data_IF_027088762217
#
_entry.id   IF_027088762217
#
_cell.length_a   1.000
_cell.length_b   1.000
_cell.length_c   1.000
_cell.angle_alpha   90.00
_cell.angle_beta   90.00
_cell.angle_gamma   90.00
#
_symmetry.space_group_name_H-M   'P 1'
#
loop_
_entity.id
_entity.type
_entity.pdbx_description
1 polymer ?
#
# COMPACT_ATOMS: atom_id res chain seq x y z
N UNK A 1 18.92 -22.57 -12.39
CA UNK A 1 17.94 -23.56 -12.42
C UNK A 1 16.60 -22.91 -11.60
N UNK A 2 15.49 -22.77 -12.38
CA UNK A 2 14.58 -22.35 -11.16
C UNK A 2 14.01 -23.29 -10.00
N UNK A 3 14.02 -22.61 -8.44
CA UNK A 3 13.68 -23.55 -7.73
C UNK A 3 12.50 -22.37 -6.32
N UNK A 4 11.79 -23.28 -5.59
CA UNK A 4 10.93 -22.10 -4.34
C UNK A 4 11.75 -21.50 -3.72
N UNK A 5 11.29 -20.24 -3.19
CA UNK A 5 11.88 -19.48 -2.28
C UNK A 5 11.22 -18.93 -1.26
N UNK A 6 12.06 -19.07 0.01
CA UNK A 6 11.08 -18.76 1.41
C UNK A 6 10.18 -16.96 0.70
N UNK A 7 9.28 -16.73 1.03
CA UNK A 7 8.38 -15.37 1.61
C UNK A 7 8.74 -14.79 2.91
N UNK A 8 9.43 -15.91 3.88
CA UNK A 8 9.45 -15.67 5.08
C UNK A 8 10.41 -14.49 5.20
N UNK A 9 11.88 -14.87 4.60
CA UNK A 9 12.99 -14.09 4.93
C UNK A 9 13.42 -13.18 3.52
N UNK A 10 13.77 -12.11 4.34
CA UNK A 10 14.64 -11.13 3.39
C UNK A 10 15.39 -12.07 2.11
N UNK A 11 15.71 -11.85 0.84
CA UNK A 11 15.03 -10.70 0.02
C UNK A 11 13.41 -11.32 -0.81
N UNK A 12 13.15 -12.24 -0.12
CA UNK A 12 11.49 -13.06 -0.41
C UNK A 12 10.51 -12.19 -0.03
N UNK A 13 11.01 -11.60 1.38
CA UNK A 13 9.68 -10.80 2.03
C UNK A 13 9.43 -9.34 1.37
N UNK A 14 9.77 -9.13 0.44
CA UNK A 14 10.05 -7.99 -0.02
C UNK A 14 9.58 -8.24 -1.59
N UNK A 15 9.29 -8.99 -2.15
CA UNK A 15 8.48 -9.31 -3.38
C UNK A 15 6.87 -9.84 -3.44
N UNK A 16 6.41 -8.74 -3.89
CA UNK A 16 5.55 -8.88 -3.66
C UNK A 16 4.23 -10.00 -5.58
N UNK A 17 3.22 -10.65 -4.91
CA UNK A 17 2.40 -11.10 -5.92
C UNK A 17 1.17 -10.08 -6.03
N UNK A 18 1.24 -9.75 -7.49
CA UNK A 18 0.21 -8.54 -8.09
C UNK A 18 -1.19 -8.74 -8.75
N UNK A 19 -2.24 -8.73 -7.97
CA UNK A 19 -3.38 -8.85 -9.00
C UNK A 19 -4.17 -7.58 -9.35
N UNK A 20 -4.04 -7.30 -10.68
CA UNK A 20 -4.71 -6.46 -11.50
C UNK A 20 -6.33 -7.05 -12.00
N UNK A 21 -7.56 -5.99 -11.82
CA UNK A 21 -8.88 -6.58 -12.19
C UNK A 21 -9.39 -5.85 -13.13
N UNK A 22 -10.05 -6.30 -14.39
CA UNK A 22 -11.32 -5.60 -15.19
C UNK A 22 -12.20 -6.38 -15.33
N UNK A 23 -13.73 -6.03 -14.35
CA UNK A 23 -14.89 -6.89 -14.26
C UNK A 23 -14.32 -8.16 -13.87
N UNK A 24 -14.69 -9.28 -14.67
CA UNK A 24 -14.60 -10.55 -14.09
C UNK A 24 -13.09 -11.54 -14.13
N UNK A 25 -12.52 -10.49 -15.25
CA UNK A 25 -10.75 -10.67 -15.40
C UNK A 25 -9.82 -10.36 -14.35
N UNK A 26 -9.04 -11.28 -14.08
CA UNK A 26 -7.63 -11.02 -13.01
C UNK A 26 -6.51 -11.38 -13.74
N UNK A 27 -5.45 -10.25 -13.66
CA UNK A 27 -4.15 -10.32 -14.36
C UNK A 27 -3.38 -10.77 -13.10
N UNK A 28 -2.88 -11.29 -13.22
CA UNK A 28 -1.42 -11.74 -11.89
C UNK A 28 0.30 -11.58 -12.72
N UNK A 29 0.96 -10.88 -11.69
CA UNK A 29 2.16 -10.98 -11.60
C UNK A 29 3.27 -10.44 -10.67
N UNK A 30 4.00 -10.02 -10.44
CA UNK A 30 5.17 -9.94 -9.56
C UNK A 30 5.49 -8.27 -9.64
N UNK A 31 6.16 -8.24 -8.27
CA UNK A 31 6.52 -6.80 -7.82
C UNK A 31 7.78 -6.69 -6.97
N UNK A 32 8.61 -5.81 -6.38
CA UNK A 32 9.32 -5.38 -5.45
C UNK A 32 9.33 -4.38 -4.98
N UNK A 33 9.44 -4.42 -3.44
CA UNK A 33 9.56 -3.01 -2.85
C UNK A 33 10.90 -2.46 -2.67
N UNK A 34 11.01 -1.04 -3.36
CA UNK A 34 12.21 -0.40 -3.22
C UNK A 34 12.11 0.72 -2.65
N UNK A 35 11.35 0.84 -1.56
CA UNK A 35 11.16 2.09 -0.46
C UNK A 35 10.42 1.22 0.69
N UNK A 36 10.04 2.42 1.32
CA UNK A 36 9.67 2.07 2.64
C UNK A 36 7.73 2.14 2.68
N UNK A 37 7.10 2.34 1.11
CA UNK A 37 6.04 2.00 0.88
C UNK A 37 5.73 1.99 -0.95
N UNK A 38 6.53 1.90 -1.42
CA UNK A 38 6.86 1.76 -3.00
C UNK A 38 7.62 1.08 -3.65
N UNK A 39 6.55 0.04 -4.57
CA UNK A 39 6.71 -1.61 -5.62
C UNK A 39 6.59 -0.89 -6.81
N UNK A 40 7.57 -1.37 -7.35
CA UNK A 40 8.23 -1.24 -8.52
C UNK A 40 7.41 -2.74 -9.33
N UNK A 41 7.03 -2.59 -10.66
CA UNK A 41 6.42 -3.56 -11.20
C UNK A 41 6.54 -3.32 -12.60
N UNK A 42 5.51 -3.90 -13.70
CA UNK A 42 4.73 -3.62 -14.90
C UNK A 42 4.20 -2.95 -15.09
N UNK A 43 4.39 -2.36 -16.23
CA UNK A 43 3.16 -1.00 -17.06
C UNK A 43 1.85 -1.61 -17.06
N UNK A 44 1.95 -2.92 -18.11
CA UNK A 44 1.24 -3.80 -18.70
C UNK A 44 0.27 -4.52 -17.75
N UNK A 45 1.16 -4.72 -16.47
CA UNK A 45 -0.11 -5.25 -15.26
C UNK A 45 -0.46 -5.14 -14.84
N UNK A 46 -0.99 -3.58 -14.48
CA UNK A 46 -2.12 -2.59 -13.89
C UNK A 46 -2.73 -1.80 -15.13
N UNK A 47 -1.74 -1.83 -16.57
CA UNK A 47 -2.39 -0.93 -17.69
C UNK A 47 -2.73 -2.43 -19.00
N UNK A 48 -3.91 -2.36 -19.14
CA UNK A 48 -4.44 -2.51 -20.87
C UNK A 48 -5.37 -2.05 -21.46
N UNK A 49 -4.90 -1.39 -22.78
CA UNK A 49 -5.81 -1.03 -23.53
C UNK A 49 -6.93 -1.67 -24.31
N UNK A 50 -6.65 -3.02 -24.78
CA UNK A 50 -7.66 -3.60 -24.69
C UNK A 50 -8.72 -4.34 -23.72
N UNK A 51 -8.28 -3.84 -22.49
CA UNK A 51 -9.34 -3.80 -21.65
C UNK A 51 -9.83 -2.74 -20.83
N UNK A 52 -9.97 -1.74 -21.93
CA UNK A 52 -10.35 -0.39 -20.70
C UNK A 52 -9.90 0.65 -20.25
N UNK A 53 -7.96 0.38 -20.68
CA UNK A 53 -7.07 0.88 -19.92
C UNK A 53 -6.94 0.49 -18.51
N UNK A 54 -6.91 1.83 -17.20
CA UNK A 54 -5.94 1.02 -16.12
C UNK A 54 -6.82 0.51 -15.44
N UNK A 55 -6.38 -0.81 -14.28
CA UNK A 55 -7.00 -1.74 -13.83
C UNK A 55 -8.14 -0.76 -12.63
N UNK A 56 -9.47 -1.68 -12.66
CA UNK A 56 -10.47 -1.49 -11.68
C UNK A 56 -9.87 -1.06 -10.24
N UNK A 57 -9.09 -2.53 -9.99
CA UNK A 57 -8.75 -2.75 -8.56
C UNK A 57 -7.65 -3.63 -8.79
N UNK A 58 -6.59 -2.91 -8.20
CA UNK A 58 -5.58 -3.32 -7.90
C UNK A 58 -4.77 -3.83 -6.35
N UNK A 59 -4.57 -5.05 -6.19
CA UNK A 59 -3.99 -5.57 -5.15
C UNK A 59 -2.71 -6.32 -4.94
N UNK A 60 -1.83 -5.96 -4.05
CA UNK A 60 -0.75 -6.28 -3.77
C UNK A 60 -0.57 -7.19 -2.36
N UNK A 61 0.08 -8.07 -2.59
CA UNK A 61 0.38 -9.00 -1.71
C UNK A 61 1.74 -9.20 -1.32
N UNK A 62 2.34 -9.27 -0.09
CA UNK A 62 3.71 -9.48 0.24
C UNK A 62 3.29 -10.87 1.66
N UNK A 63 4.67 -11.51 1.05
CA UNK A 63 4.77 -13.00 1.97
C UNK A 63 3.53 -13.96 1.71
N UNK A 64 3.49 -14.13 0.75
CA UNK A 64 2.52 -14.66 -0.25
C UNK A 64 2.45 -16.10 -0.37
N UNK A 65 1.69 -16.82 0.08
CA UNK A 65 1.82 -18.27 -0.25
C UNK A 65 0.21 -18.73 -1.00
N UNK A 66 0.26 -19.22 -2.13
CA UNK A 66 -0.70 -19.73 -3.07
C UNK A 66 -1.42 -20.82 -1.89
N UNK A 67 -2.49 -20.88 -1.77
CA UNK A 67 -3.66 -21.71 -1.15
C UNK A 67 -3.54 -21.37 0.70
N UNK A 68 -2.70 -20.40 1.02
CA UNK A 68 -2.67 -20.38 2.48
C UNK A 68 -3.34 -19.39 2.87
N UNK A 69 -4.71 -19.45 4.04
CA UNK A 69 -5.33 -18.48 4.37
C UNK A 69 -4.75 -17.74 5.26
N UNK A 70 -5.31 -16.34 5.09
CA UNK A 70 -4.91 -15.16 5.66
C UNK A 70 -3.81 -13.53 4.95
N UNK A 71 -3.69 -14.53 3.46
CA UNK A 71 -2.55 -13.15 3.14
C UNK A 71 -3.59 -12.20 2.78
N UNK A 72 -2.70 -11.14 3.19
CA UNK A 72 -3.50 -9.71 2.56
C UNK A 72 -3.09 -8.66 1.68
N UNK A 73 -4.02 -8.13 1.13
CA UNK A 73 -4.21 -7.39 -0.02
C UNK A 73 -3.95 -6.20 0.16
N UNK A 74 -3.08 -5.53 0.11
CA UNK A 74 -2.68 -3.79 -0.13
C UNK A 74 -3.47 -3.28 -1.28
N UNK A 75 -4.75 -2.15 -1.32
CA UNK A 75 -4.66 -1.61 -2.75
C UNK A 75 -3.78 -0.08 -2.13
N UNK A 76 -2.81 -0.01 -3.19
CA UNK A 76 -1.99 1.20 -3.59
C UNK A 76 -3.08 2.35 -4.04
N UNK A 77 -2.49 3.38 -3.11
CA UNK A 77 -3.35 4.65 -3.45
C UNK A 77 -2.70 5.92 -4.43
N UNK A 78 -1.74 5.26 -5.12
CA UNK A 78 -0.76 6.18 -5.83
C UNK A 78 -0.25 5.17 -7.09
N UNK A 79 -0.80 4.93 -8.65
CA UNK A 79 -0.54 4.05 -9.75
C UNK A 79 0.34 5.15 -10.64
N UNK A 80 1.54 4.88 -11.11
CA UNK A 80 2.34 6.11 -11.69
C UNK A 80 2.90 4.74 -12.49
N UNK A 81 2.72 5.05 -13.81
CA UNK A 81 2.83 4.25 -15.32
C UNK A 81 3.25 4.94 -16.59
N UNK A 82 3.53 4.28 -17.47
CA UNK A 82 3.72 4.85 -18.76
C UNK A 82 2.42 3.77 -19.90
N UNK A 83 0.98 4.88 -20.27
CA UNK A 83 0.58 3.52 -20.96
C UNK A 83 1.27 3.07 -21.90
N UNK A 84 2.12 1.82 -21.87
CA UNK A 84 2.36 0.72 -22.99
C UNK A 84 1.38 -0.33 -23.15
N UNK A 85 1.28 -0.56 -24.61
CA UNK A 85 -0.10 -1.52 -25.03
C UNK A 85 0.96 -2.48 -25.85
N UNK A 86 0.45 -3.94 -26.11
CA UNK A 86 0.73 -4.78 -26.98
C UNK A 86 -0.42 -4.39 -28.81
N UNK A 87 0.67 -4.19 -29.81
CA UNK A 87 -0.07 -3.81 -30.61
C UNK A 87 -0.61 -4.79 -31.76
N UNK A 88 -0.45 -6.07 -31.55
CA UNK A 88 -0.89 -7.28 -32.27
C UNK A 88 -1.81 -7.80 -31.34
N UNK A 89 -2.18 -7.22 -30.14
CA UNK A 89 -3.62 -8.28 -29.75
C UNK A 89 -2.66 -9.23 -29.25
N UNK A 90 -1.54 -9.56 -29.18
CA UNK A 90 -0.90 -11.28 -28.39
C UNK A 90 -0.77 -10.52 -26.90
N UNK A 91 -1.11 -9.94 -26.40
CA UNK A 91 -0.66 -9.22 -25.11
C UNK A 91 0.67 -8.72 -24.59
N UNK A 92 1.69 -9.19 -25.16
CA UNK A 92 3.52 -8.40 -25.30
C UNK A 92 3.06 -7.34 -25.87
N UNK A 93 4.12 -6.77 -25.54
CA UNK A 93 4.74 -5.43 -25.67
C UNK A 93 6.08 -5.45 -26.63
N UNK A 94 6.23 -4.56 -27.76
CA UNK A 94 7.04 -4.74 -28.31
C UNK A 94 8.16 -3.97 -27.74
N UNK A 95 9.48 -4.72 -28.04
CA UNK A 95 10.78 -4.16 -27.08
C UNK A 95 11.25 -2.83 -27.33
N UNK A 96 11.32 -1.84 -28.48
CA UNK A 96 10.75 -0.82 -28.24
C UNK A 96 11.33 -0.44 -29.90
N UNK A 97 11.09 1.09 -30.44
CA UNK A 97 11.34 1.24 -31.74
C UNK A 97 12.55 1.59 -32.61
N UNK A 98 13.68 1.02 -31.87
CA UNK A 98 15.23 1.06 -32.38
C UNK A 98 15.67 2.28 -31.94
N UNK A 99 15.64 3.45 -31.67
CA UNK A 99 15.94 4.89 -31.45
C UNK A 99 16.20 5.25 -29.74
N UNK A 100 17.78 5.10 -29.72
CA UNK A 100 18.32 5.55 -28.30
C UNK A 100 18.00 6.85 -27.66
N UNK A 101 17.19 8.25 -28.76
CA UNK A 101 16.65 9.43 -28.31
C UNK A 101 15.52 9.37 -27.31
N UNK A 102 14.87 7.99 -27.17
CA UNK A 102 13.15 8.10 -27.03
C UNK A 102 13.54 7.23 -25.85
N UNK A 103 11.64 6.83 -25.36
CA UNK A 103 11.50 5.97 -24.57
C UNK A 103 10.62 5.41 -25.25
N UNK A 104 10.37 4.09 -26.00
CA UNK A 104 9.22 3.35 -26.21
C UNK A 104 8.85 1.85 -25.99
N UNK A 105 7.59 1.64 -26.08
CA UNK A 105 6.98 0.21 -25.70
C UNK A 105 7.42 -0.27 -24.90
N UNK A 106 8.34 -1.33 -24.57
CA UNK A 106 8.92 -2.03 -23.79
C UNK A 106 10.22 -1.45 -22.83
N UNK A 107 10.44 -0.19 -23.43
CA UNK A 107 11.34 0.98 -22.76
C UNK A 107 10.47 1.77 -21.41
N UNK A 108 9.46 1.90 -21.85
CA UNK A 108 8.39 2.23 -20.98
C UNK A 108 7.73 1.67 -20.08
N UNK A 109 7.46 0.07 -20.26
CA UNK A 109 6.95 -1.01 -19.26
C UNK A 109 7.78 -1.07 -17.88
N UNK A 110 7.20 -0.15 -16.60
CA UNK A 110 7.86 0.29 -15.45
C UNK A 110 6.52 1.30 -14.78
N UNK A 111 5.86 0.77 -13.83
CA UNK A 111 4.79 1.06 -13.08
C UNK A 111 5.51 1.34 -11.14
N UNK A 112 5.07 2.66 -10.43
CA UNK A 112 5.37 2.49 -9.03
C UNK A 112 4.00 2.82 -8.88
N UNK A 113 3.97 1.55 -7.73
CA UNK A 113 2.75 1.45 -6.95
C UNK A 113 3.08 1.80 -5.82
N UNK A 114 2.16 2.83 -5.13
CA UNK A 114 2.11 3.49 -3.44
C UNK A 114 1.20 3.04 -2.99
N UNK A 115 1.80 2.27 -1.66
CA UNK A 115 1.20 1.83 -0.34
C UNK A 115 0.99 3.03 0.57
N UNK A 116 -0.02 3.50 1.13
CA UNK A 116 -0.45 4.35 2.10
C UNK A 116 0.15 3.36 3.46
N UNK A 117 1.20 2.57 3.75
CA UNK A 117 1.41 2.09 4.97
C UNK A 117 3.31 1.86 4.93
N UNK A 118 3.97 1.46 5.47
CA UNK A 118 5.23 1.84 5.43
C UNK A 118 5.67 -0.08 5.79
N UNK A 119 5.32 -0.60 4.56
CA UNK A 119 5.37 -2.15 4.40
C UNK A 119 6.94 -2.50 4.46
N UNK A 120 7.50 -1.49 3.68
CA UNK A 120 9.44 -2.03 3.46
C UNK A 120 9.93 -1.95 4.54
N UNK A 121 9.53 -1.37 5.87
CA UNK A 121 10.17 -0.99 7.38
C UNK A 121 10.10 -2.16 7.78
N UNK A 122 9.29 -3.20 7.84
CA UNK A 122 9.05 -4.69 8.08
C UNK A 122 9.72 -5.90 6.73
N UNK A 123 9.06 -5.60 5.75
CA UNK A 123 9.58 -6.60 5.03
C UNK A 123 10.99 -6.26 3.98
N UNK A 124 11.46 -5.50 4.48
CA UNK A 124 12.97 -4.75 4.01
C UNK A 124 12.58 -4.84 2.23
N UNK A 125 13.43 -3.50 1.75
CA UNK A 125 13.37 -3.60 -0.06
C UNK A 125 15.07 -3.32 -0.52
N UNK A 126 14.52 -3.66 -2.12
CA UNK A 126 15.72 -3.64 -2.61
C UNK A 126 16.75 -2.19 -3.35
N UNK A 127 17.55 -2.13 -3.59
CA UNK A 127 18.33 -0.94 -3.86
C UNK A 127 18.07 -0.57 -5.11
N UNK A 128 18.57 0.30 -5.78
CA UNK A 128 18.58 0.48 -7.17
C UNK A 128 20.35 0.62 -7.92
N UNK A 129 20.47 0.14 -9.19
CA UNK A 129 21.55 0.18 -9.72
C UNK A 129 21.36 0.27 -11.37
N UNK A 130 21.64 1.80 -11.40
CA UNK A 130 21.86 2.27 -12.79
C UNK A 130 23.17 1.75 -13.61
N UNK A 131 22.90 1.91 -15.34
CA UNK A 131 24.43 1.84 -15.58
C UNK A 131 24.42 0.47 -15.71
N UNK A 132 24.06 -0.41 -15.19
CA UNK A 132 24.32 -2.19 -15.59
C UNK A 132 24.64 -2.09 -16.73
N UNK A 133 25.88 -2.91 -16.78
CA UNK A 133 26.16 -3.44 -18.37
C UNK A 133 25.22 -4.81 -19.27
N UNK A 134 25.02 -5.35 -18.41
CA UNK A 134 24.79 -6.60 -18.37
C UNK A 134 25.47 -7.99 -18.27
N UNK A 135 25.18 -8.95 -17.68
CA UNK A 135 25.98 -9.67 -16.65
C UNK A 135 24.97 -11.07 -16.21
N UNK A 136 25.45 -11.52 -15.44
CA UNK A 136 24.88 -12.59 -14.59
C UNK A 136 24.02 -11.42 -13.58
N UNK A 137 22.91 -12.25 -13.45
CA UNK A 137 21.54 -11.52 -12.64
C UNK A 137 20.98 -12.80 -11.98
N UNK A 138 19.63 -12.41 -10.88
CA UNK A 138 18.98 -13.37 -10.60
C UNK A 138 17.83 -12.38 -10.95
N UNK A 139 16.28 -13.25 -11.34
CA UNK A 139 15.36 -13.18 -10.94
C UNK A 139 14.17 -13.27 -9.98
N UNK A 140 13.39 -12.76 -9.24
CA UNK A 140 12.32 -13.44 -8.14
C UNK A 140 11.09 -12.80 -8.92
N UNK A 141 9.99 -13.86 -8.79
CA UNK A 141 8.56 -13.11 -8.60
C UNK A 141 7.69 -14.69 -8.51
N UNK A 142 6.53 -14.74 -8.67
CA UNK A 142 5.10 -15.21 -8.91
C UNK A 142 4.56 -16.08 -10.09
N UNK A 143 5.65 -16.72 -11.03
CA UNK A 143 5.12 -17.72 -12.36
C UNK A 143 4.31 -18.33 -11.64
N UNK A 144 3.16 -18.21 -13.08
CA UNK A 144 2.26 -19.28 -13.09
C UNK A 144 2.16 -20.22 -13.53
N UNK A 145 3.54 -20.64 -14.05
CA UNK A 145 3.87 -22.48 -14.30
C UNK A 145 4.05 -23.07 -12.67
N UNK A 146 4.14 -22.28 -11.97
CA UNK A 146 4.58 -22.82 -10.36
C UNK A 146 3.75 -22.63 -9.70
N UNK A 147 2.59 -22.19 -9.94
CA UNK A 147 1.55 -21.81 -9.32
C UNK A 147 1.24 -20.75 -8.24
N UNK A 148 1.94 -19.77 -8.96
CA UNK A 148 2.36 -18.52 -8.41
C UNK A 148 3.33 -18.63 -7.06
N UNK A 149 3.72 -19.42 -6.87
CA UNK A 149 4.46 -19.67 -5.54
C UNK A 149 6.19 -19.14 -5.88
N UNK A 150 6.45 -17.89 -5.02
CA UNK A 150 7.74 -17.59 -5.04
C UNK A 150 8.92 -18.14 -5.36
N UNK A 151 9.40 -17.77 -6.72
CA UNK A 151 10.48 -18.55 -7.62
C UNK A 151 11.64 -17.67 -7.85
N UNK A 152 12.66 -18.30 -7.75
CA UNK A 152 14.07 -17.89 -7.83
C UNK A 152 14.79 -18.43 -8.91
N UNK A 153 15.22 -17.70 -9.87
CA UNK A 153 15.96 -18.07 -10.85
C UNK A 153 17.66 -17.32 -10.88
N UNK A 154 18.54 -17.50 -11.84
CA UNK A 154 19.65 -17.03 -11.87
C UNK A 154 20.38 -17.27 -13.69
N UNK A 155 20.90 -16.71 -13.91
CA UNK A 155 21.02 -16.37 -15.38
C UNK A 155 21.81 -14.90 -16.04
N UNK A 156 21.76 -14.85 -17.00
CA UNK A 156 22.26 -13.47 -17.68
C UNK A 156 21.31 -12.91 -18.29
N UNK A 157 21.36 -11.55 -18.73
CA UNK A 157 21.29 -10.51 -19.63
C UNK A 157 22.10 -9.75 -20.41
N UNK A 158 21.95 -9.83 -21.59
CA UNK A 158 22.50 -8.27 -22.15
C UNK A 158 21.97 -6.98 -22.73
N UNK A 159 22.84 -5.54 -22.26
CA UNK A 159 22.23 -4.62 -22.27
C UNK A 159 21.98 -4.46 -23.85
N UNK A 160 21.08 -3.85 -24.19
CA UNK A 160 20.75 -3.19 -26.05
C UNK A 160 21.74 -2.06 -25.89
N UNK A 161 22.27 -1.71 -27.12
CA UNK A 161 23.46 -0.45 -27.40
C UNK A 161 22.63 0.40 -27.76
N UNK A 162 21.37 0.77 -27.78
CA UNK A 162 20.54 1.59 -28.28
C UNK A 162 19.06 1.82 -27.18
N UNK A 163 19.19 0.74 -26.48
CA UNK A 163 17.67 1.11 -26.20
C UNK A 163 17.58 1.23 -24.42
N UNK A 164 17.00 1.38 -23.81
CA UNK A 164 17.02 1.50 -22.43
C UNK A 164 16.31 0.00 -21.83
N UNK A 165 17.09 -1.06 -22.41
CA UNK A 165 16.22 -2.20 -22.23
C UNK A 165 17.07 -3.37 -21.93
N UNK A 166 17.13 -4.69 -21.59
CA UNK A 166 18.09 -5.55 -21.11
C UNK A 166 17.17 -6.95 -22.15
N UNK A 167 18.30 -7.59 -23.06
CA UNK A 167 17.82 -8.45 -23.75
C UNK A 167 17.90 -9.69 -22.93
N UNK A 168 17.08 -10.63 -22.48
CA UNK A 168 16.97 -11.94 -21.21
C UNK A 168 17.46 -13.09 -22.13
N UNK A 169 18.74 -13.69 -21.91
CA UNK A 169 19.46 -15.40 -22.36
C UNK A 169 18.34 -16.68 -22.16
N UNK A 170 18.68 -17.40 -22.66
CA UNK A 170 18.04 -18.56 -22.71
C UNK A 170 18.15 -19.29 -20.98
N UNK A 171 19.41 -18.77 -20.76
CA UNK A 171 19.83 -19.37 -19.21
C UNK A 171 19.07 -18.82 -18.17
N UNK A 172 18.36 -17.73 -18.26
CA UNK A 172 17.55 -17.19 -17.17
C UNK A 172 15.79 -17.51 -17.60
N UNK A 173 15.19 -18.37 -16.47
CA UNK A 173 13.75 -18.33 -16.87
C UNK A 173 12.85 -17.29 -16.37
N UNK A 174 11.55 -16.92 -17.26
CA UNK A 174 11.00 -16.43 -17.30
C UNK A 174 9.60 -16.67 -18.02
N UNK A 175 8.59 -16.86 -16.84
CA UNK A 175 7.16 -17.61 -17.48
C UNK A 175 6.20 -16.03 -17.10
N UNK A 176 4.85 -16.13 -17.60
CA UNK A 176 3.58 -16.01 -17.30
C UNK A 176 3.51 -15.50 -15.76
N UNK A 177 3.30 -14.28 -14.97
CA UNK A 177 3.57 -14.47 -13.64
C UNK A 177 4.37 -13.87 -13.14
N UNK A 178 6.11 -13.48 -13.98
CA UNK A 178 7.26 -12.72 -13.70
C UNK A 178 6.90 -11.66 -14.11
N UNK A 179 6.08 -10.94 -15.24
CA UNK A 179 5.80 -9.83 -15.93
C UNK A 179 5.82 -8.69 -14.43
N UNK A 180 6.59 -7.65 -14.06
CA UNK A 180 6.92 -6.93 -12.96
C UNK A 180 7.68 -7.41 -11.84
N UNK A 181 8.35 -8.62 -12.15
CA UNK A 181 9.58 -8.75 -11.17
C UNK A 181 11.29 -8.43 -11.28
N UNK A 182 11.91 -8.41 -10.30
CA UNK A 182 12.76 -7.78 -10.10
C UNK A 182 13.86 -8.46 -11.19
N UNK A 183 14.93 -7.61 -11.83
CA UNK A 183 16.00 -8.59 -12.29
C UNK A 183 16.98 -7.72 -11.36
N UNK A 184 17.83 -8.51 -10.96
CA UNK A 184 18.58 -7.70 -9.82
C UNK A 184 20.07 -8.29 -9.70
N UNK A 185 21.06 -8.26 -9.08
CA UNK A 185 22.44 -8.29 -8.82
C UNK A 185 22.76 -8.12 -7.49
N UNK A 186 23.44 -9.01 -6.48
CA UNK A 186 23.74 -8.75 -5.76
C UNK A 186 24.87 -9.34 -5.58
N UNK A 187 26.10 -8.11 -5.23
CA UNK A 187 27.59 -8.58 -5.15
C UNK A 187 28.16 -7.50 -3.73
N UNK A 188 27.42 -7.79 -2.56
CA UNK A 188 27.75 -6.71 -1.58
C UNK A 188 27.37 -5.85 -1.29
N UNK A 189 26.40 -5.92 -0.11
CA UNK A 189 25.77 -4.38 0.16
C UNK A 189 24.14 -4.60 -0.29
N UNK A 190 23.61 -5.66 -0.72
CA UNK A 190 22.49 -6.20 -0.95
C UNK A 190 21.99 -5.97 -2.51
N UNK A 191 20.65 -6.49 -2.55
CA UNK A 191 20.09 -6.95 -4.00
C UNK A 191 19.71 -5.43 -4.74
N UNK A 192 20.31 -5.33 -5.87
CA UNK A 192 20.23 -4.21 -6.69
C UNK A 192 19.17 -4.03 -7.66
N UNK A 193 17.86 -3.77 -7.84
CA UNK A 193 16.94 -3.92 -9.08
C UNK A 193 17.88 -3.14 -10.53
N UNK A 194 18.33 -3.28 -11.48
CA UNK A 194 18.46 -3.35 -12.63
C UNK A 194 17.58 -3.20 -13.93
N UNK A 195 16.41 -4.05 -13.22
CA UNK A 195 15.31 -3.78 -14.31
C UNK A 195 14.05 -4.30 -13.79
N UNK A 196 12.98 -4.68 -14.64
CA UNK A 196 11.75 -5.31 -14.33
C UNK A 196 11.19 -6.14 -15.37
N UNK A 197 11.20 -7.17 -15.07
CA UNK A 197 10.51 -8.18 -16.41
C UNK A 197 9.70 -7.41 -16.80
N UNK A 198 9.57 -7.34 -17.82
CA UNK A 198 8.44 -6.80 -19.35
C UNK A 198 7.97 -7.93 -19.93
N UNK A 199 8.60 -8.54 -21.18
CA UNK A 199 8.43 -9.90 -21.43
C UNK A 199 9.13 -11.55 -21.51
N UNK A 200 8.98 -12.32 -21.68
CA UNK A 200 10.20 -13.97 -21.69
C UNK A 200 11.16 -13.21 -22.08
N UNK A 201 11.82 -12.50 -22.82
CA UNK A 201 12.55 -12.08 -24.17
C UNK A 201 13.39 -10.66 -23.63
N UNK A 202 12.65 -9.68 -22.46
CA UNK A 202 13.64 -8.38 -22.40
C UNK A 202 12.90 -8.19 -20.72
N UNK A 203 13.79 -6.98 -20.61
CA UNK A 203 13.10 -6.50 -19.39
C UNK A 203 13.84 -4.98 -19.55
N UNK A 204 12.86 -4.00 -19.03
CA UNK A 204 12.82 -2.84 -19.02
C UNK A 204 13.81 -2.25 -17.91
N UNK A 205 14.78 -1.66 -18.73
CA UNK A 205 16.11 -1.31 -17.76
C UNK A 205 15.66 0.23 -16.78
N UNK A 206 15.64 -0.13 -15.81
CA UNK A 206 15.65 1.47 -14.21
C UNK A 206 16.57 3.07 -14.75
N UNK A 207 17.64 2.12 -15.39
CA UNK A 207 18.62 3.15 -15.64
C UNK A 207 17.76 5.01 -16.05
N UNK A 208 17.37 4.93 -17.11
CA UNK A 208 16.21 6.13 -17.84
C UNK A 208 15.63 6.65 -16.96
N UNK A 209 14.82 6.07 -16.13
CA UNK A 209 13.84 5.98 -14.62
C UNK A 209 14.21 6.30 -13.65
N UNK A 210 15.27 6.00 -13.12
CA UNK A 210 16.04 6.36 -12.31
C UNK A 210 15.63 7.80 -11.51
N UNK A 211 15.92 8.93 -11.94
CA UNK A 211 15.35 10.40 -11.59
C UNK A 211 13.47 10.20 -11.30
N UNK A 212 13.15 9.17 -12.05
CA UNK A 212 11.11 9.66 -12.23
C UNK A 212 10.88 8.61 -11.05
N UNK A 213 11.44 7.68 -10.61
CA UNK A 213 11.31 6.77 -9.97
C UNK A 213 11.18 7.19 -8.53
N UNK A 214 12.88 7.56 -8.37
CA UNK A 214 13.32 8.40 -6.62
C UNK A 214 12.25 9.60 -6.68
N UNK A 215 12.16 10.68 -7.76
CA UNK A 215 11.55 11.71 -7.20
C UNK A 215 9.89 11.50 -6.72
N UNK A 216 9.53 10.65 -7.48
CA UNK A 216 7.90 9.97 -7.17
C UNK A 216 7.94 8.80 -5.87
N UNK A 217 9.03 8.47 -5.56
CA UNK A 217 9.50 7.89 -4.54
C UNK A 217 9.57 9.00 -3.20
N UNK A 218 9.84 9.50 -3.42
CA UNK A 218 10.87 10.84 -2.32
C UNK A 218 8.60 11.67 -2.05
N UNK A 219 7.77 12.02 -3.52
CA UNK A 219 6.44 12.31 -3.25
C UNK A 219 5.76 11.31 -2.27
N UNK A 220 6.04 10.21 -2.72
CA UNK A 220 4.69 8.96 -2.11
C UNK A 220 5.17 8.75 -0.76
N UNK A 221 6.12 9.47 -0.11
CA UNK A 221 6.17 9.23 1.44
C UNK A 221 5.59 10.34 1.88
N UNK A 222 4.81 11.23 1.22
CA UNK A 222 3.50 12.16 1.62
C UNK A 222 2.15 10.88 2.45
N UNK A 223 2.48 10.22 1.91
CA UNK A 223 1.67 8.65 2.12
C UNK A 223 2.15 7.71 3.40
N UNK A 224 3.32 8.07 3.48
CA UNK A 224 3.70 7.92 5.25
C UNK A 224 3.92 8.93 6.35
N UNK A 225 3.85 10.61 5.88
CA UNK A 225 4.16 10.91 6.33
C UNK A 225 2.49 11.84 6.89
N UNK A 226 2.15 12.81 8.06
CA UNK A 226 0.70 13.03 8.32
C UNK A 226 0.65 14.56 8.17
N UNK A 227 -0.59 15.16 7.87
CA UNK A 227 -2.28 14.72 7.86
C UNK A 227 -2.33 13.24 8.45
N UNK A 228 -2.69 13.10 10.09
CA UNK A 228 -2.75 11.46 9.84
C UNK A 228 -4.28 11.28 9.63
N UNK A 229 -4.38 10.59 8.86
CA UNK A 229 -5.39 9.92 8.24
C UNK A 229 -5.77 9.40 10.03
N UNK A 230 -7.13 9.40 10.04
CA UNK A 230 -7.35 9.05 11.50
C UNK A 230 -8.16 7.41 10.32
N UNK A 231 -8.30 6.60 10.66
CA UNK A 231 -8.81 5.12 10.11
C UNK A 231 -9.96 4.70 10.92
N UNK A 232 -11.06 4.24 10.16
CA UNK A 232 -12.26 4.32 11.07
C UNK A 232 -12.29 2.75 10.17
N UNK A 233 -12.67 1.50 11.50
CA UNK A 233 -12.81 0.28 11.46
C UNK A 233 -14.32 -0.12 12.18
N UNK A 234 -14.94 -0.67 11.58
CA UNK A 234 -16.23 -1.32 12.25
C UNK A 234 -16.09 -2.42 12.61
N UNK A 235 -16.21 -2.44 14.30
CA UNK A 235 -16.41 -3.60 14.93
C UNK A 235 -18.46 -4.68 14.85
N UNK A 236 -18.03 -5.49 13.40
CA UNK A 236 -19.39 -6.67 13.24
C UNK A 236 -19.91 -7.13 14.43
N UNK A 237 -18.42 -7.57 15.32
CA UNK A 237 -19.41 -7.87 16.97
C UNK A 237 -19.96 -7.12 17.91
N UNK A 238 -19.64 -6.18 18.46
CA UNK A 238 -19.89 -5.14 19.00
C UNK A 238 -20.52 -3.92 18.48
N UNK A 239 -20.76 -3.35 17.06
CA UNK A 239 -20.99 -1.77 16.32
C UNK A 239 -20.48 -0.77 17.06
N UNK A 240 -19.44 -1.06 17.71
CA UNK A 240 -18.16 -0.17 18.12
C UNK A 240 -17.72 0.52 16.49
N UNK A 241 -17.05 1.39 16.64
CA UNK A 241 -16.24 1.82 15.73
C UNK A 241 -14.35 1.82 16.47
N UNK A 242 -13.14 1.19 15.97
CA UNK A 242 -12.49 1.41 16.20
C UNK A 242 -11.23 2.50 14.94
N UNK A 243 -10.81 3.58 16.17
CA UNK A 243 -10.44 4.60 15.27
C UNK A 243 -8.36 4.18 15.42
N UNK A 244 -7.46 5.05 14.59
CA UNK A 244 -6.50 4.77 14.89
C UNK A 244 -5.74 6.04 13.23
N UNK A 245 -4.82 6.85 13.99
CA UNK A 245 -4.18 7.86 12.94
C UNK A 245 -2.75 7.31 12.56
N UNK A 246 -2.50 5.92 13.74
CA UNK A 246 -1.03 5.15 12.51
C UNK A 246 -1.77 4.52 11.63
N UNK A 247 -1.37 4.50 10.65
CA UNK A 247 -1.10 3.41 9.03
C UNK A 247 -0.74 2.21 9.51
N UNK A 248 0.21 1.86 10.21
CA UNK A 248 1.01 0.68 10.22
C UNK A 248 0.32 -0.29 11.48
N UNK A 249 -1.22 0.26 13.04
CA UNK A 249 -1.94 0.05 13.59
C UNK A 249 -3.24 -0.51 12.84
N UNK A 250 -3.47 0.48 11.59
CA UNK A 250 -4.64 0.37 11.05
C UNK A 250 -4.66 -1.45 10.13
N UNK A 251 -3.22 -1.42 9.16
CA UNK A 251 -3.17 -2.40 8.60
C UNK A 251 -2.63 -3.38 9.33
N UNK A 252 -2.49 -3.29 10.62
CA UNK A 252 -2.05 -4.51 11.51
C UNK A 252 -3.33 -5.16 12.39
N UNK A 253 -4.36 -4.15 12.23
CA UNK A 253 -5.78 -4.81 12.61
C UNK A 253 -6.50 -5.08 11.60
N UNK A 254 -6.37 -4.60 10.72
CA UNK A 254 -7.02 -5.03 9.37
C UNK A 254 -6.39 -6.70 8.53
N UNK A 255 -5.21 -7.17 9.12
CA UNK A 255 -4.41 -8.11 9.28
C UNK A 255 -5.39 -9.24 10.40
N UNK A 256 -4.80 -9.11 11.81
CA UNK A 256 -4.85 -9.25 12.57
C UNK A 256 -6.71 -9.85 13.10
N UNK A 257 -7.72 -9.10 12.90
CA UNK A 257 -8.33 -8.51 13.35
C UNK A 257 -10.13 -8.70 12.47
N UNK A 258 -10.25 -10.21 12.45
CA UNK A 258 -10.98 -9.97 10.86
C UNK A 258 -12.68 -9.62 11.68
N UNK A 259 -12.92 -9.33 12.71
CA UNK A 259 -14.32 -8.66 13.46
C UNK A 259 -14.39 -6.97 13.48
N UNK A 260 -13.62 -6.44 13.07
CA UNK A 260 -13.24 -5.13 12.53
C UNK A 260 -13.14 -5.05 11.02
N UNK A 261 -13.97 -4.33 10.41
CA UNK A 261 -13.95 -3.90 9.07
C UNK A 261 -13.83 -2.88 8.89
N UNK A 262 -12.53 -2.57 8.04
CA UNK A 262 -12.16 -1.15 7.45
C UNK A 262 -13.38 -0.54 6.73
N UNK A 263 -13.08 0.88 7.10
CA UNK A 263 -14.36 1.61 6.22
C UNK A 263 -13.59 2.86 5.89
N UNK A 264 -12.35 2.96 5.65
CA UNK A 264 -11.27 4.34 5.37
C UNK A 264 -10.98 5.24 6.32
N UNK A 265 -10.52 6.37 5.55
CA UNK A 265 -10.13 7.56 6.42
C UNK A 265 -11.53 8.29 6.74
N UNK A 266 -11.38 8.17 8.45
CA UNK A 266 -12.72 8.83 8.99
C UNK A 266 -12.88 10.60 9.01
N UNK A 267 -11.36 10.75 8.27
CA UNK A 267 -10.81 12.63 9.16
C UNK A 267 -9.01 12.50 9.28
N UNK A 268 -9.01 13.60 8.96
CA UNK A 268 -7.20 13.81 8.40
C UNK A 268 -7.00 14.79 9.40
N UNK A 269 -5.57 15.11 10.00
CA UNK A 269 -5.24 16.27 11.05
C UNK A 269 -3.59 16.51 10.62
N UNK A 270 -3.26 17.57 10.23
CA UNK A 270 -2.35 17.79 10.25
C UNK A 270 -1.63 18.67 11.39
N UNK A 271 -2.37 18.65 12.45
CA UNK A 271 -1.92 18.67 14.21
C UNK A 271 -0.85 17.51 14.70
N UNK A 272 -0.02 18.22 15.45
CA UNK A 272 1.20 17.46 16.02
C UNK A 272 1.10 17.91 17.40
N UNK A 273 2.02 17.39 18.35
CA UNK A 273 2.66 17.48 19.48
C UNK A 273 2.65 19.18 19.94
N UNK A 274 3.35 19.79 18.80
CA UNK A 274 3.51 21.03 19.47
C UNK A 274 2.57 21.96 18.93
N UNK A 275 1.93 22.11 17.67
CA UNK A 275 0.54 22.47 16.89
C UNK A 275 -0.83 22.10 17.97
N UNK A 276 -1.05 20.88 18.23
CA UNK A 276 -2.12 20.33 18.79
C UNK A 276 -2.52 19.86 19.72
N UNK A 277 -3.46 18.79 20.33
CA UNK A 277 -4.21 18.18 21.04
C UNK A 277 -4.09 16.54 21.26
N UNK A 278 -3.08 16.13 22.27
CA UNK A 278 -3.64 14.38 21.58
C UNK A 278 -4.61 14.25 22.61
N UNK A 279 -5.16 13.31 21.05
CA UNK A 279 -6.77 12.63 21.04
C UNK A 279 -6.00 11.10 22.10
N UNK A 280 -6.19 11.07 23.24
CA UNK A 280 -6.17 10.05 23.94
C UNK A 280 -7.17 8.23 23.64
N UNK A 281 -6.34 7.17 23.43
CA UNK A 281 -7.47 6.06 23.24
C UNK A 281 -7.17 5.08 24.90
N UNK A 282 -8.29 5.12 25.19
CA UNK A 282 -8.71 3.67 26.39
C UNK A 282 -9.96 2.97 25.92
N UNK A 283 -8.88 1.56 26.13
CA UNK A 283 -9.63 0.29 25.87
C UNK A 283 -10.46 0.00 27.03
N UNK A 284 -11.82 -0.47 26.37
CA UNK A 284 -12.45 -1.33 27.92
C UNK A 284 -12.94 -2.45 27.34
N UNK A 285 -12.20 -3.46 28.44
CA UNK A 285 -11.88 -4.82 27.99
C UNK A 285 -13.53 -5.53 28.26
N UNK A 286 -14.21 -4.74 29.17
CA UNK A 286 -15.84 -5.80 29.31
C UNK A 286 -16.47 -5.46 28.03
N UNK A 287 -16.35 -4.94 26.95
CA UNK A 287 -17.37 -4.34 26.11
C UNK A 287 -16.66 -4.51 24.91
N UNK A 288 -14.78 -4.68 24.99
CA UNK A 288 -13.94 -4.56 23.42
C UNK A 288 -14.28 -3.31 22.97
N UNK A 289 -14.83 -2.17 23.69
CA UNK A 289 -14.50 -1.03 23.03
C UNK A 289 -13.75 0.16 23.44
N UNK A 290 -13.69 0.89 22.72
CA UNK A 290 -12.83 2.24 23.23
C UNK A 290 -13.43 3.08 22.65
N UNK A 291 -12.64 4.24 23.53
CA UNK A 291 -12.97 5.78 24.07
C UNK A 291 -11.66 6.50 24.06
N UNK A 292 -12.29 7.78 23.11
CA UNK A 292 -11.10 9.00 22.48
C UNK A 292 -11.65 10.18 22.81
N UNK A 293 -10.65 10.95 23.69
CA UNK A 293 -10.74 12.04 24.60
C UNK A 293 -9.70 12.93 23.46
N UNK A 294 -10.46 14.20 23.61
CA UNK A 294 -8.47 15.23 23.61
C UNK A 294 -8.99 16.00 24.93
N UNK A 295 -9.82 15.90 25.80
CA UNK A 295 -10.03 16.48 27.32
C UNK A 295 -8.72 15.78 28.29
N UNK A 296 -8.33 16.62 28.81
CA UNK A 296 -6.80 16.26 29.73
C UNK A 296 -7.86 15.38 31.01
N UNK A 297 -8.86 16.59 31.16
CA UNK A 297 -9.43 16.14 32.76
C UNK A 297 -10.57 14.78 32.33
N UNK A 298 -11.00 14.34 31.22
CA UNK A 298 -11.58 13.65 31.20
C UNK A 298 -10.21 11.88 31.10
N UNK A 299 -9.12 12.47 30.18
CA UNK A 299 -8.62 11.64 30.35
C UNK A 299 -7.65 11.11 31.54
N UNK A 300 -7.71 11.86 32.36
CA UNK A 300 -7.01 12.31 33.75
C UNK A 300 -8.37 11.01 34.29
N UNK A 301 -9.49 11.05 34.59
CA UNK A 301 -10.32 10.49 34.97
C UNK A 301 -10.88 9.16 34.91
N UNK A 302 -10.49 9.26 33.24
CA UNK A 302 -10.39 7.38 32.60
C UNK A 302 -9.28 7.13 33.15
N UNK A 303 -8.68 7.47 33.58
CA UNK A 303 -7.12 6.97 33.68
C UNK A 303 -7.13 6.23 35.36
N UNK A 304 -8.14 7.03 35.97
CA UNK A 304 -8.33 6.68 37.32
C UNK A 304 -9.21 5.61 36.95
N UNK A 305 -10.16 5.19 36.46
CA UNK A 305 -11.46 4.38 36.37
C UNK A 305 -11.27 3.00 36.11
N UNK A 306 -11.14 2.03 36.81
CA UNK A 306 -10.55 0.26 36.78
C UNK A 306 -11.03 -0.35 35.66
N UNK A 307 -12.34 0.12 35.14
CA UNK A 307 -12.73 -0.41 33.47
C UNK A 307 -11.87 0.16 32.40
N UNK A 308 -11.51 1.00 32.56
CA UNK A 308 -10.66 1.18 31.45
C UNK A 308 -8.96 1.03 31.27
N UNK A 309 -7.91 0.63 30.26
CA UNK A 309 -6.66 0.85 30.23
C UNK A 309 -6.40 1.93 29.33
N UNK A 310 -5.51 2.78 29.68
CA UNK A 310 -5.07 4.09 28.55
C UNK A 310 -3.96 3.54 27.57
N UNK A 311 -4.28 3.27 26.38
CA UNK A 311 -3.18 3.15 25.19
C UNK A 311 -2.70 4.09 24.50
N UNK A 312 -2.37 5.78 25.28
CA UNK A 312 -1.42 6.12 24.24
C UNK A 312 -2.42 7.58 24.48
N UNK A 313 -1.61 7.85 22.95
CA UNK A 313 -2.17 9.30 21.95
C UNK A 313 -2.89 8.28 20.42
N UNK A 314 -3.85 8.67 20.26
CA UNK A 314 -3.92 7.80 19.03
C UNK A 314 -3.77 8.49 17.88
N UNK A 315 -3.91 9.71 18.02
CA UNK A 315 -3.86 10.79 17.01
C UNK A 315 -3.56 12.27 17.51
N UNK A 316 -3.21 13.35 17.04
CA UNK A 316 -3.11 14.93 17.82
C UNK A 316 -4.27 15.20 16.79
N UNK A 317 -4.96 16.50 17.53
CA UNK A 317 -6.46 16.98 16.83
C UNK A 317 -6.33 18.72 17.17
N UNK A 318 -6.49 19.28 16.49
CA UNK A 318 -7.11 20.87 17.08
C UNK A 318 -7.63 21.05 18.06
N UNK A 319 -7.24 21.62 19.50
CA UNK A 319 -8.39 21.73 20.58
C UNK A 319 -9.35 22.66 20.39
N UNK A 320 -9.15 23.74 19.28
CA UNK A 320 -10.22 25.02 19.13
C UNK A 320 -10.58 24.79 17.69
N UNK A 321 -11.86 25.48 17.68
CA UNK A 321 -12.14 25.79 16.04
C UNK A 321 -11.29 26.91 15.41
N UNK A 322 -11.40 26.70 14.24
CA UNK A 322 -10.87 27.81 13.28
C UNK A 322 -11.06 27.46 11.82
N UNK A 323 -10.10 28.36 10.93
CA UNK A 323 -10.28 28.44 9.35
C UNK A 323 -9.51 27.20 9.03
N UNK A 324 -10.22 26.16 8.29
CA UNK A 324 -9.77 24.93 7.20
C UNK A 324 -10.14 23.93 8.60
N UNK A 325 -10.44 23.73 9.51
CA UNK A 325 -10.96 22.99 10.62
C UNK A 325 -12.63 22.46 10.54
N UNK A 326 -12.54 21.13 10.55
CA UNK A 326 -13.93 20.08 10.62
C UNK A 326 -14.63 20.10 12.35
N UNK A 327 -15.83 20.37 13.00
CA UNK A 327 -15.79 19.62 14.22
C UNK A 327 -15.99 18.09 14.47
N UNK A 328 -15.42 17.57 14.87
CA UNK A 328 -16.29 16.14 15.26
C UNK A 328 -16.94 16.06 16.49
N UNK A 329 -17.74 15.27 16.22
CA UNK A 329 -18.71 15.33 16.88
C UNK A 329 -18.86 14.04 17.70
N UNK A 330 -18.82 13.87 19.20
CA UNK A 330 -19.19 13.04 19.60
C UNK A 330 -20.27 12.23 20.01
N UNK A 331 -20.96 10.75 20.24
CA UNK A 331 -22.53 10.53 19.92
C UNK A 331 -21.62 8.95 21.52
N UNK A 332 -23.07 8.98 22.34
CA UNK A 332 -23.19 7.73 23.03
C UNK A 332 -24.18 7.20 22.83
N UNK A 333 -23.96 5.79 22.19
CA UNK A 333 -24.70 4.73 22.32
C UNK A 333 -25.71 4.19 23.83
N UNK A 334 -26.59 4.62 24.46
CA UNK A 334 -27.13 4.11 25.49
C UNK A 334 -27.30 2.69 25.72
N UNK A 335 -27.49 2.43 24.49
CA UNK A 335 -27.90 0.47 24.62
C UNK A 335 -26.51 -0.45 24.60
N UNK A 336 -25.35 0.35 23.99
CA UNK A 336 -24.45 -0.84 24.04
C UNK A 336 -23.20 -0.21 24.33
N UNK A 337 -23.38 1.11 25.67
CA UNK A 337 -22.25 1.48 26.13
C UNK A 337 -21.03 2.21 24.98
N UNK A 338 -20.74 2.00 23.96
CA UNK A 338 -20.00 2.09 22.81
C UNK A 338 -20.23 3.89 22.26
N UNK A 339 -19.09 4.69 21.99
CA UNK A 339 -19.03 5.46 21.09
C UNK A 339 -18.56 5.96 19.67
N UNK A 340 -19.45 6.88 19.04
CA UNK A 340 -19.26 7.24 17.89
C UNK A 340 -18.48 8.46 17.35
N UNK A 341 -18.02 8.48 16.24
CA UNK A 341 -17.02 10.09 16.02
C UNK A 341 -17.63 9.79 14.31
N UNK A 342 -17.77 11.11 14.55
CA UNK A 342 -17.79 11.89 12.66
C UNK A 342 -17.69 13.26 12.72
N UNK A 343 -17.19 13.74 11.42
CA UNK A 343 -17.37 15.04 10.96
C UNK A 343 -18.43 15.08 10.67
N UNK A 344 -19.12 14.67 10.06
CA UNK A 344 -20.03 15.07 8.88
C UNK A 344 -21.13 15.41 9.45
N UNK A 345 -21.53 16.85 9.33
CA UNK A 345 -23.15 17.39 9.67
C UNK A 345 -24.00 16.56 9.25
N UNK A 346 -23.95 16.21 7.78
CA UNK A 346 -25.60 15.34 7.71
C UNK A 346 -25.52 13.99 8.44
N UNK A 347 -24.47 13.56 8.80
CA UNK A 347 -24.34 11.52 9.69
C UNK A 347 -24.88 12.10 11.11
N UNK A 348 -23.86 13.54 11.96
CA UNK A 348 -24.57 13.89 12.64
C UNK A 348 -26.55 13.94 13.03
N UNK A 349 -26.94 14.99 11.81
CA UNK A 349 -28.22 15.37 11.71
C UNK A 349 -29.23 14.03 12.00
N UNK A 350 -28.49 13.11 11.08
CA UNK A 350 -29.22 11.91 10.38
C UNK A 350 -29.60 11.26 11.51
N UNK A 351 -28.34 10.81 12.80
CA UNK A 351 -28.36 10.26 14.24
C UNK A 351 -28.85 10.57 14.74
N UNK A 352 -28.97 12.03 15.08
CA UNK A 352 -30.11 12.94 15.85
C UNK A 352 -31.60 12.79 15.65
N UNK A 353 -31.82 12.85 14.39
CA UNK A 353 -33.03 12.67 13.89
C UNK A 353 -33.50 10.91 14.36
N UNK A 354 -33.09 10.07 13.48
CA UNK A 354 -33.13 8.82 13.28
C UNK A 354 -33.19 7.46 14.74
N UNK A 355 -32.16 8.07 15.45
CA UNK A 355 -31.34 7.26 16.13
C UNK A 355 -31.50 7.18 17.50
N UNK A 356 -32.78 7.25 18.12
CA UNK A 356 -32.85 7.24 19.52
C UNK A 356 -31.94 6.88 20.96
N UNK A 357 -31.54 5.72 20.54
CA UNK A 357 -30.16 5.47 21.16
C UNK A 357 -29.29 5.97 21.67
N UNK A 358 -28.67 6.72 20.11
CA UNK A 358 -27.44 7.76 20.43
C UNK A 358 -27.96 8.78 20.68
N UNK A 359 -27.38 9.24 22.26
CA UNK A 359 -27.27 10.55 22.87
C UNK A 359 -25.97 11.59 22.46
N UNK A 360 -26.17 12.72 21.47
CA UNK A 360 -25.02 13.82 21.21
C UNK A 360 -24.62 13.88 22.24
N UNK A 361 -22.98 14.56 22.63
CA UNK A 361 -22.38 14.95 23.20
C UNK A 361 -21.60 16.02 22.94
N UNK A 362 -21.58 16.16 22.17
CA UNK A 362 -21.36 17.73 21.87
C UNK A 362 -20.03 17.38 20.63
N UNK A 363 -19.06 18.51 20.46
CA UNK A 363 -18.05 18.65 19.58
C UNK A 363 -16.24 17.91 20.57
N UNK A 364 -16.17 17.06 19.99
CA UNK A 364 -15.06 16.41 20.74
C UNK A 364 -14.16 17.03 20.76
N UNK A 365 -12.91 17.29 19.57
CA UNK A 365 -12.20 17.88 19.23
C UNK A 365 -12.37 18.61 17.51
N UNK A 366 -11.31 19.44 17.18
CA UNK A 366 -11.80 19.31 15.88
C UNK A 366 -10.31 18.95 14.86
N UNK A 367 -10.33 18.82 13.53
CA UNK A 367 -9.48 17.92 12.36
C UNK A 367 -9.39 18.98 11.72
N UNK A 368 -8.33 18.90 9.96
CA UNK A 368 -8.64 19.56 9.05
C UNK A 368 -9.44 19.35 8.49
N UNK A 369 -9.96 20.74 7.55
CA UNK A 369 -11.49 20.20 6.92
C UNK A 369 -11.08 19.60 5.41
N UNK A 370 -12.09 18.78 5.50
CA UNK A 370 -11.51 18.15 3.80
C UNK A 370 -12.28 19.04 2.83
N UNK A 371 -10.80 19.20 1.75
CA UNK A 371 -10.66 19.79 0.67
C UNK A 371 -11.79 19.36 -0.36
#
# INVERSE_FOLDING_TARGET
MTFQVSDDHYPGTAIAYIEAQWGDRVLAGSGVLVGRNDVLTASHLIYNASLGGLAEQVRVYFSFEPGEPGAVAHSPVQLRYHATHSLDGSGLIPSGDGAGATLAHGELDIALLSIPAPVGDRQGWFGFSGGFPGGPVGVLGHPALYGHRLMFDDGSIRRDPLENLFWVNADLEINPGNSGGPIYYDHGGGPFVVGVVSTRSFAAAVDRHLGWIQAEMGVNDRFLTPGEDVFRFYNTGSGAHFYTGSAEEAYDVALSMPGLRFEGTAFSTSADAASGVGVHRFYRPSSGSHFYTASAEEAAWLRAEPGFRHEGISHYAHGEAGAGRDAVFRFHNTERGVHFYTTSAAERDSIVQALPQYRYEGIAYYVDAVA
#
